data_IF_533712639634
#
_entry.id   IF_533712639634
#
_cell.length_a   1.000
_cell.length_b   1.000
_cell.length_c   1.000
_cell.angle_alpha   90.00
_cell.angle_beta   90.00
_cell.angle_gamma   90.00
#
_symmetry.space_group_name_H-M   'P 1'
#
loop_
_entity.id
_entity.type
_entity.pdbx_description
1 polymer ?
#
# COMPACT_ATOMS: atom_id res chain seq x y z
N UNK A 1 2.04 -13.09 -24.20
CA UNK A 1 2.84 -12.48 -24.96
C UNK A 1 4.02 -12.07 -24.00
N UNK A 2 4.95 -13.26 -24.30
CA UNK A 2 6.39 -12.89 -23.49
C UNK A 2 7.30 -11.61 -23.32
N UNK A 3 7.36 -11.07 -22.18
CA UNK A 3 8.26 -10.22 -22.68
C UNK A 3 9.44 -10.77 -22.05
N UNK A 4 10.59 -10.32 -22.94
CA UNK A 4 11.64 -10.86 -22.43
C UNK A 4 12.66 -9.98 -22.17
N UNK A 5 13.05 -9.79 -21.00
CA UNK A 5 13.18 -8.52 -19.75
C UNK A 5 14.26 -8.13 -20.38
N UNK A 6 15.19 -8.45 -21.94
CA UNK A 6 17.00 -8.74 -21.85
C UNK A 6 17.19 -8.40 -23.60
N UNK A 7 15.84 -7.85 -24.23
CA UNK A 7 16.43 -7.49 -25.95
C UNK A 7 15.97 -5.41 -25.89
N UNK A 8 15.01 -5.20 -25.05
CA UNK A 8 15.28 -3.47 -25.39
C UNK A 8 15.80 -2.67 -24.44
N UNK A 9 16.26 -2.61 -23.81
CA UNK A 9 16.96 -0.88 -23.11
C UNK A 9 18.46 -0.42 -23.81
N UNK A 10 18.38 -1.25 -24.96
CA UNK A 10 19.94 -0.26 -25.66
C UNK A 10 18.83 1.19 -26.28
N UNK A 11 19.08 2.45 -25.62
CA UNK A 11 19.56 3.70 -26.45
C UNK A 11 17.98 4.82 -26.26
N UNK A 12 17.76 5.58 -25.66
CA UNK A 12 17.19 6.69 -25.87
C UNK A 12 15.60 6.34 -26.38
N UNK A 13 14.97 5.29 -25.95
CA UNK A 13 13.29 5.32 -26.35
C UNK A 13 12.79 6.61 -25.21
N UNK A 14 11.74 7.18 -25.81
CA UNK A 14 10.91 7.97 -25.85
C UNK A 14 10.27 7.28 -24.34
N UNK A 15 10.36 8.16 -23.21
CA UNK A 15 9.48 7.87 -22.06
C UNK A 15 7.91 6.91 -22.25
N UNK A 16 7.77 5.89 -21.98
CA UNK A 16 6.49 5.42 -22.32
C UNK A 16 5.69 4.96 -21.13
N UNK A 17 4.52 5.53 -20.98
CA UNK A 17 3.87 4.97 -19.30
C UNK A 17 3.26 3.87 -19.66
N UNK A 18 3.20 2.71 -20.57
CA UNK A 18 2.51 2.07 -20.92
C UNK A 18 3.39 0.96 -20.44
N UNK A 19 4.53 0.86 -20.54
CA UNK A 19 5.49 -0.26 -20.38
C UNK A 19 6.36 -0.38 -18.77
N UNK A 20 6.12 -1.38 -17.72
CA UNK A 20 6.74 -1.40 -17.12
C UNK A 20 8.20 -1.06 -17.30
N UNK A 21 8.48 0.08 -16.27
CA UNK A 21 9.97 0.03 -15.72
C UNK A 21 10.51 -1.44 -15.55
N UNK A 22 11.62 -1.15 -15.39
CA UNK A 22 12.71 -2.48 -14.94
C UNK A 22 12.27 -2.56 -13.11
N UNK A 23 12.33 -1.44 -12.80
CA UNK A 23 11.98 -1.24 -11.62
C UNK A 23 10.58 -1.92 -10.70
N UNK A 24 9.65 -1.53 -11.88
CA UNK A 24 7.95 -1.66 -11.26
C UNK A 24 8.14 -3.31 -11.61
N UNK A 25 9.22 -3.80 -12.71
CA UNK A 25 9.08 -5.32 -12.68
C UNK A 25 9.47 -5.81 -11.07
N UNK A 26 10.53 -5.72 -10.96
CA UNK A 26 11.21 -6.14 -9.79
C UNK A 26 10.19 -6.17 -8.19
N UNK A 27 10.07 -5.29 -8.30
CA UNK A 27 9.03 -4.79 -7.00
C UNK A 27 7.74 -5.61 -7.68
N UNK A 28 6.95 -5.61 -8.56
CA UNK A 28 6.11 -6.52 -8.79
C UNK A 28 6.59 -7.94 -8.49
N UNK A 29 7.54 -8.28 -8.68
CA UNK A 29 7.95 -9.74 -8.33
C UNK A 29 8.12 -10.15 -6.64
N UNK A 30 8.92 -9.04 -6.28
CA UNK A 30 9.51 -9.25 -5.10
C UNK A 30 7.98 -9.27 -3.99
N UNK A 31 6.95 -8.15 -4.68
CA UNK A 31 5.44 -8.33 -3.76
C UNK A 31 4.81 -9.29 -3.83
N UNK A 32 4.68 -10.40 -5.21
CA UNK A 32 4.02 -11.58 -5.64
C UNK A 32 4.44 -12.75 -5.14
N UNK A 33 5.67 -12.43 -4.32
CA UNK A 33 6.36 -13.92 -3.79
C UNK A 33 6.17 -14.04 -2.21
N UNK A 34 5.59 -12.23 -1.58
CA UNK A 34 4.89 -12.30 -0.56
C UNK A 34 3.74 -13.10 -0.08
N UNK A 35 3.35 -13.29 1.08
CA UNK A 35 1.61 -13.97 1.15
C UNK A 35 1.23 -12.81 1.59
N UNK A 36 -0.39 -12.77 1.09
CA UNK A 36 -1.19 -12.03 1.60
C UNK A 36 -1.79 -11.59 2.75
N UNK A 37 -2.10 -13.07 3.29
CA UNK A 37 -2.93 -13.26 4.64
C UNK A 37 -1.56 -13.09 5.92
N UNK A 38 -0.05 -13.06 5.48
CA UNK A 38 0.73 -12.69 6.24
C UNK A 38 0.95 -11.22 6.57
N UNK A 39 0.65 -10.44 5.26
CA UNK A 39 0.91 -9.08 5.53
C UNK A 39 -0.77 -8.80 5.67
N UNK A 40 -1.57 -8.96 5.82
CA UNK A 40 -2.62 -8.85 7.00
C UNK A 40 -2.61 -8.70 7.87
N UNK A 41 -2.13 -10.34 8.57
CA UNK A 41 -1.72 -10.14 10.30
C UNK A 41 -0.72 -9.33 10.25
N UNK A 42 0.53 -9.12 9.67
CA UNK A 42 1.52 -8.08 10.24
C UNK A 42 0.79 -6.81 10.03
N UNK A 43 -0.24 -6.29 9.37
CA UNK A 43 -0.74 -5.40 9.09
C UNK A 43 -1.61 -4.97 10.32
N UNK A 44 -2.09 -6.00 10.62
CA UNK A 44 -2.83 -5.62 11.60
C UNK A 44 -2.63 -5.49 13.33
N UNK A 45 -1.80 -6.67 13.46
CA UNK A 45 -1.02 -6.44 14.94
C UNK A 45 0.25 -5.44 14.97
N UNK A 46 1.12 -5.54 14.05
CA UNK A 46 2.79 -4.84 14.09
C UNK A 46 2.70 -4.19 12.52
N UNK A 47 1.92 -3.14 12.11
CA UNK A 47 2.58 -2.30 11.38
C UNK A 47 3.86 -2.16 10.76
N UNK A 48 4.78 -1.67 11.72
CA UNK A 48 5.82 -1.68 11.39
C UNK A 48 7.00 -2.69 10.65
N UNK A 49 6.24 -4.22 10.84
CA UNK A 49 6.58 -5.36 10.73
C UNK A 49 6.29 -5.25 9.29
N UNK A 50 4.94 -5.45 9.05
CA UNK A 50 4.31 -4.90 7.52
C UNK A 50 5.26 -4.24 6.58
N UNK A 51 5.30 -3.39 7.19
CA UNK A 51 6.33 -2.24 6.62
C UNK A 51 7.47 -2.33 6.08
N UNK A 52 8.39 -3.28 6.31
CA UNK A 52 9.25 -3.63 6.31
C UNK A 52 9.22 -5.21 5.74
N UNK A 53 8.47 -6.44 6.08
CA UNK A 53 8.00 -6.99 5.34
C UNK A 53 7.63 -6.99 3.65
N UNK A 54 6.94 -5.98 3.85
CA UNK A 54 6.14 -5.48 2.33
C UNK A 54 7.24 -4.70 1.44
N UNK A 55 8.52 -4.15 2.04
CA UNK A 55 9.03 -3.05 1.69
C UNK A 55 8.79 -1.76 1.17
N UNK A 56 7.52 -1.53 2.10
CA UNK A 56 6.43 -0.46 1.42
C UNK A 56 6.14 0.27 2.52
N UNK A 57 7.03 1.38 3.40
CA UNK A 57 7.45 1.74 4.52
C UNK A 57 6.37 3.07 4.27
N UNK A 58 7.01 3.75 3.08
CA UNK A 58 6.56 4.88 2.07
C UNK A 58 5.47 5.19 2.27
N UNK A 59 5.16 4.01 1.76
CA UNK A 59 3.54 4.24 1.36
C UNK A 59 2.44 3.56 2.42
N UNK A 60 2.73 2.95 3.20
CA UNK A 60 2.18 2.63 4.60
C UNK A 60 2.22 4.35 5.19
N UNK A 61 3.41 4.78 5.22
CA UNK A 61 3.18 6.38 6.02
C UNK A 61 2.56 7.66 5.58
N UNK A 62 2.37 7.17 3.98
CA UNK A 62 1.14 8.24 3.73
C UNK A 62 0.17 7.88 4.34
N UNK A 63 -0.48 6.74 4.01
CA UNK A 63 -1.97 6.14 4.56
C UNK A 63 -1.69 6.73 6.38
N UNK A 64 -0.89 6.26 7.28
CA UNK A 64 -1.10 6.99 8.42
C UNK A 64 -0.95 8.35 8.39
N UNK A 65 -0.37 9.10 7.42
CA UNK A 65 -0.56 10.32 7.30
C UNK A 65 -2.12 10.86 6.91
N UNK A 66 -2.69 10.50 5.93
CA UNK A 66 -3.94 10.81 5.85
C UNK A 66 -4.70 10.57 7.26
N UNK A 67 -4.29 9.49 7.75
CA UNK A 67 -5.09 9.03 9.01
C UNK A 67 -5.16 10.17 9.92
N UNK A 68 -3.90 10.75 10.23
CA UNK A 68 -3.56 12.04 10.85
C UNK A 68 -3.88 13.26 10.48
N UNK A 69 -4.26 13.48 9.29
CA UNK A 69 -4.78 14.95 8.48
C UNK A 69 -6.42 14.84 8.99
N UNK A 70 -6.67 13.45 8.75
CA UNK A 70 -8.44 13.24 9.13
C UNK A 70 -8.91 13.25 10.30
N UNK A 71 -8.15 12.71 10.84
CA UNK A 71 -7.96 12.87 12.85
C UNK A 71 -8.07 14.65 13.10
N UNK A 72 -6.71 14.99 12.58
CA UNK A 72 -6.36 16.06 13.46
C UNK A 72 -7.88 17.44 12.49
N UNK A 73 -8.04 17.57 11.38
CA UNK A 73 -9.35 18.26 10.77
C UNK A 73 -10.59 17.72 11.92
N UNK A 74 -10.74 16.64 12.22
CA UNK A 74 -11.88 16.42 12.66
C UNK A 74 -11.77 16.90 14.50
N UNK A 75 -10.76 17.04 14.40
CA UNK A 75 -10.45 17.23 16.32
C UNK A 75 -10.46 19.33 16.11
N UNK A 76 -9.98 19.59 15.05
CA UNK A 76 -10.12 21.13 14.86
C UNK A 76 -11.76 21.46 14.86
N UNK A 77 -12.69 21.26 14.30
CA UNK A 77 -13.91 21.23 13.66
C UNK A 77 -14.75 20.88 15.41
N UNK A 78 -14.37 19.53 15.65
CA UNK A 78 -14.99 19.53 17.08
C UNK A 78 -14.53 19.90 18.62
N UNK A 79 -13.57 20.59 18.43
CA UNK A 79 -12.80 21.36 19.50
C UNK A 79 -13.29 22.05 20.97
N UNK A 80 -14.09 22.39 20.29
CA UNK A 80 -15.37 23.06 21.30
C UNK A 80 -16.63 22.16 21.51
N UNK A 81 -16.47 20.77 21.22
CA UNK A 81 -17.74 20.36 21.67
C UNK A 81 -17.20 19.08 23.04
N UNK A 82 -17.97 18.32 23.22
CA UNK A 82 -17.94 17.65 24.50
C UNK A 82 -17.18 16.65 24.31
N UNK A 83 -15.64 16.03 25.05
CA UNK A 83 -15.25 14.80 24.97
C UNK A 83 -16.27 13.68 24.68
N UNK A 84 -17.39 13.60 25.42
CA UNK A 84 -17.81 12.69 24.72
C UNK A 84 -18.60 12.37 23.44
N UNK A 85 -18.59 13.30 22.86
CA UNK A 85 -18.89 13.24 21.50
C UNK A 85 -17.85 13.14 20.39
N UNK A 86 -16.64 13.25 20.49
CA UNK A 86 -15.17 13.76 20.06
C UNK A 86 -14.59 12.01 20.30
N UNK A 87 -14.81 11.29 21.01
CA UNK A 87 -13.82 10.03 20.88
C UNK A 87 -14.55 8.86 20.16
N UNK A 88 -16.14 8.79 20.14
CA UNK A 88 -16.37 7.69 19.02
C UNK A 88 -15.68 8.15 17.84
N UNK A 89 -15.94 9.17 17.48
CA UNK A 89 -15.63 9.83 16.06
C UNK A 89 -14.26 9.44 15.57
N UNK A 90 -13.26 9.91 16.67
CA UNK A 90 -11.81 9.82 16.86
C UNK A 90 -11.22 8.26 16.68
N UNK A 91 -11.99 6.95 17.42
CA UNK A 91 -11.65 6.28 17.23
C UNK A 91 -12.22 5.06 16.05
N UNK A 92 -13.16 5.42 15.33
CA UNK A 92 -13.81 4.84 13.96
C UNK A 92 -12.94 5.93 12.78
N UNK A 93 -12.08 6.88 13.14
CA UNK A 93 -11.17 7.35 11.70
C UNK A 93 -10.19 6.21 12.56
N UNK A 94 -9.78 5.62 13.75
CA UNK A 94 -8.46 4.70 14.31
C UNK A 94 -8.56 3.81 13.22
N UNK A 95 -10.18 2.76 13.11
CA UNK A 95 -10.35 1.75 13.25
C UNK A 95 -10.41 1.92 11.42
N UNK A 96 -10.85 3.35 11.03
CA UNK A 96 -11.23 3.06 9.27
C UNK A 96 -9.82 2.94 8.66
N UNK A 97 -8.65 3.65 9.81
CA UNK A 97 -7.36 3.77 8.88
C UNK A 97 -6.73 2.44 8.99
N UNK A 98 -7.01 2.04 9.99
CA UNK A 98 -6.66 0.18 10.47
C UNK A 98 -6.82 -0.55 9.15
N UNK A 99 -8.04 -0.50 8.80
CA UNK A 99 -8.67 -1.01 7.74
C UNK A 99 -7.94 -1.05 6.42
N UNK A 100 -8.07 0.60 6.22
CA UNK A 100 -7.61 0.96 5.28
C UNK A 100 -5.64 0.57 4.39
N UNK A 101 -4.92 0.37 5.99
CA UNK A 101 -3.99 -0.53 5.92
C UNK A 101 -3.76 -1.66 5.13
N UNK A 102 -4.48 -2.61 6.22
CA UNK A 102 -4.80 -3.78 5.80
C UNK A 102 -4.62 -4.17 4.33
N UNK A 103 -6.29 -3.26 3.68
CA UNK A 103 -6.69 -3.58 2.42
C UNK A 103 -5.58 -3.56 1.83
N UNK A 104 -5.11 -2.20 1.91
CA UNK A 104 -4.10 -1.79 1.04
C UNK A 104 -3.16 -3.04 1.09
N UNK A 105 -2.18 -3.20 1.76
CA UNK A 105 -1.12 -4.27 1.65
C UNK A 105 -1.44 -5.57 0.83
N UNK A 106 -2.52 -6.15 1.53
CA UNK A 106 -3.31 -7.02 1.40
C UNK A 106 -3.38 -7.18 -0.65
N UNK A 107 -4.07 -6.12 -0.90
CA UNK A 107 -4.65 -5.80 -2.13
C UNK A 107 -3.49 -6.00 -3.38
N UNK A 108 -2.67 -5.32 -3.11
CA UNK A 108 -1.18 -4.47 -3.22
C UNK A 108 -0.49 -6.46 -3.52
N UNK A 109 -0.44 -7.31 -2.96
CA UNK A 109 0.37 -8.45 -2.90
C UNK A 109 -0.83 -9.19 -4.08
N UNK A 110 -1.92 -9.11 -3.86
CA UNK A 110 -3.24 -9.96 -4.54
C UNK A 110 -2.99 -9.61 -6.45
N UNK A 111 -2.47 -7.79 -6.82
CA UNK A 111 -2.55 -7.69 -7.70
C UNK A 111 -1.21 -7.70 -8.16
N UNK A 112 0.08 -7.91 -7.29
CA UNK A 112 1.63 -8.12 -7.86
C UNK A 112 1.34 -9.86 -8.74
N UNK A 113 0.91 -10.92 -7.46
CA UNK A 113 0.47 -12.18 -7.67
C UNK A 113 -0.13 -12.41 -9.34
N UNK A 114 -1.08 -11.58 -9.14
CA UNK A 114 -2.25 -11.45 -10.83
C UNK A 114 -1.06 -11.36 -11.95
N UNK A 115 -0.91 -10.48 -11.73
CA UNK A 115 0.42 -9.22 -12.91
C UNK A 115 1.39 -10.42 -13.37
N UNK A 116 2.14 -11.35 -12.33
CA UNK A 116 2.68 -12.06 -12.23
C UNK A 116 2.33 -13.68 -12.76
N UNK A 117 1.22 -13.83 -12.81
CA UNK A 117 0.46 -15.10 -13.45
C UNK A 117 -0.11 -14.65 -14.96
N UNK A 118 -0.13 -13.64 -14.91
CA UNK A 118 -0.63 -13.18 -16.62
C UNK A 118 0.62 -13.10 -17.34
N UNK A 119 2.03 -12.59 -16.73
CA UNK A 119 3.11 -12.24 -17.21
C UNK A 119 3.73 -13.82 -17.67
N UNK A 120 3.36 -14.77 -17.28
CA UNK A 120 3.64 -16.21 -17.26
C UNK A 120 2.90 -17.09 -18.34
N UNK A 121 1.52 -16.42 -18.85
CA UNK A 121 1.26 -17.00 -19.94
C UNK A 121 1.54 -16.29 -21.37
#
# INVERSE_FOLDING_TARGET
MTFNSNQDQNNNSAWNPFVPTKRDIERTDELADKNPVIAGVLSFFLLPAAMIYLNRGINNLKILGYVFLAAFMIGIVTSNRNSKDTDPVANLIGVIGNIAVIAENTRTITLARQRKSQNNF
#
